data_IF_127015356001
#
_entry.id   IF_127015356001
#
_cell.length_a   1.000
_cell.length_b   1.000
_cell.length_c   1.000
_cell.angle_alpha   90.00
_cell.angle_beta   90.00
_cell.angle_gamma   90.00
#
_symmetry.space_group_name_H-M   'P 1'
#
loop_
_entity.id
_entity.type
_entity.pdbx_description
1 polymer ?
#
# COMPACT_ATOMS: atom_id res chain seq x y z
N UNK A 1 -3.66 -11.06 16.16
CA UNK A 1 -4.29 -10.75 15.00
C UNK A 1 -3.48 -12.24 14.43
N UNK A 2 -2.78 -12.57 14.58
CA UNK A 2 -2.17 -13.75 13.71
C UNK A 2 -3.18 -15.21 13.99
N UNK A 3 -3.30 -15.27 15.37
CA UNK A 3 -4.35 -16.57 15.95
C UNK A 3 -5.95 -16.31 15.30
N UNK A 4 -6.35 -15.10 15.03
CA UNK A 4 -7.65 -14.79 14.83
C UNK A 4 -7.35 -14.90 13.56
N UNK A 5 -7.17 -14.51 12.25
CA UNK A 5 -6.47 -15.05 10.73
C UNK A 5 -6.23 -16.17 10.25
N UNK A 6 -5.44 -17.15 11.26
CA UNK A 6 -4.95 -18.22 11.09
C UNK A 6 -4.03 -17.65 10.16
N UNK A 7 -2.99 -16.76 10.26
CA UNK A 7 -1.92 -16.24 9.34
C UNK A 7 -0.65 -15.78 9.72
N UNK A 8 0.13 -16.01 9.15
CA UNK A 8 1.85 -15.25 10.15
C UNK A 8 2.45 -14.40 9.69
N UNK A 9 2.76 -13.24 9.90
CA UNK A 9 3.47 -12.50 10.07
C UNK A 9 5.03 -12.47 9.52
N UNK A 10 5.08 -12.68 7.75
CA UNK A 10 6.87 -12.83 7.34
C UNK A 10 6.96 -14.73 7.14
N UNK A 11 5.69 -15.33 7.23
CA UNK A 11 5.67 -16.70 7.21
C UNK A 11 5.82 -16.75 5.18
N UNK A 12 6.42 -18.00 5.27
CA UNK A 12 6.22 -18.43 4.00
C UNK A 12 5.15 -19.15 3.20
N UNK A 13 4.70 -19.99 4.16
CA UNK A 13 3.30 -20.66 3.86
C UNK A 13 1.90 -20.23 4.12
N UNK A 14 1.83 -19.31 4.82
CA UNK A 14 0.16 -18.92 4.61
C UNK A 14 0.94 -17.32 5.46
N UNK A 15 1.37 -16.40 4.68
CA UNK A 15 1.83 -15.08 5.08
C UNK A 15 0.59 -13.79 5.49
N UNK A 16 0.70 -13.25 6.42
CA UNK A 16 0.31 -12.33 6.88
C UNK A 16 0.32 -10.93 6.58
N UNK A 17 -0.33 -10.43 5.49
CA UNK A 17 0.33 -8.97 4.89
C UNK A 17 -0.46 -7.81 5.49
N UNK A 18 -0.17 -6.85 5.81
CA UNK A 18 -0.54 -5.55 6.91
C UNK A 18 -0.74 -4.31 6.12
N UNK A 19 -1.57 -3.46 6.54
CA UNK A 19 -1.50 -1.88 6.05
C UNK A 19 -1.24 -1.71 7.80
N UNK A 20 -0.46 0.14 7.62
CA UNK A 20 -0.42 0.55 8.89
C UNK A 20 -1.04 2.00 8.23
N UNK A 21 -1.93 2.52 9.53
CA UNK A 21 -2.79 3.30 8.99
C UNK A 21 -3.00 4.34 10.64
N UNK A 22 -3.23 5.53 9.87
CA UNK A 22 -3.08 6.42 11.16
C UNK A 22 -4.90 6.26 11.97
N UNK A 23 -4.57 6.73 13.24
CA UNK A 23 -5.98 6.45 14.11
C UNK A 23 -6.15 7.60 14.95
N UNK A 24 -6.12 8.88 14.06
CA UNK A 24 -6.10 10.32 15.01
C UNK A 24 -7.85 9.90 15.69
N UNK A 25 -8.03 10.91 16.69
CA UNK A 25 -9.29 11.17 17.08
C UNK A 25 -10.26 11.77 16.91
N UNK A 26 -9.50 12.72 15.57
CA UNK A 26 -10.12 13.63 14.43
C UNK A 26 -10.08 13.22 13.30
N UNK A 27 -11.44 13.18 12.56
CA UNK A 27 -11.56 12.30 11.20
C UNK A 27 -10.48 13.44 10.23
N UNK A 28 -8.94 13.06 9.70
CA UNK A 28 -8.86 13.72 8.77
C UNK A 28 -8.46 12.75 7.34
N UNK A 29 -9.27 12.83 6.76
CA UNK A 29 -9.06 11.83 5.52
C UNK A 29 -8.27 12.28 4.73
N UNK A 30 -7.12 11.60 4.26
CA UNK A 30 -6.26 12.24 2.98
C UNK A 30 -4.93 12.80 4.04
N UNK A 31 -5.20 13.39 4.83
CA UNK A 31 -4.00 14.29 5.78
C UNK A 31 -2.64 13.32 6.57
N UNK A 32 -2.97 12.09 6.37
CA UNK A 32 -1.92 11.17 7.03
C UNK A 32 -1.46 10.16 6.25
N UNK A 33 -0.42 9.53 6.19
CA UNK A 33 -0.01 8.59 5.78
C UNK A 33 -0.79 6.98 5.69
N UNK A 34 -0.39 6.29 5.06
CA UNK A 34 -0.68 5.02 5.27
C UNK A 34 0.12 4.03 4.26
N UNK A 35 0.58 2.49 5.00
CA UNK A 35 1.28 1.57 4.02
C UNK A 35 0.65 0.59 3.94
N UNK A 36 0.82 0.15 2.73
CA UNK A 36 0.23 -1.38 2.46
C UNK A 36 1.60 -2.23 1.99
N UNK A 37 0.27 -3.13 2.17
CA UNK A 37 1.15 -4.50 2.08
C UNK A 37 2.67 -4.82 2.74
N UNK A 38 2.92 -4.28 3.96
CA UNK A 38 3.71 -5.06 4.75
C UNK A 38 4.38 -6.49 4.99
N UNK A 39 5.07 -6.75 4.72
CA UNK A 39 5.53 -8.28 5.24
C UNK A 39 5.41 -8.73 3.52
N UNK A 40 5.82 -8.15 2.66
CA UNK A 40 6.23 -8.42 1.15
C UNK A 40 7.30 -8.63 1.36
N UNK A 41 8.10 -9.43 0.92
CA UNK A 41 9.51 -9.24 0.16
C UNK A 41 10.29 -10.58 -0.40
N UNK A 42 11.13 -10.89 -1.11
CA UNK A 42 11.31 -11.44 -2.36
C UNK A 42 10.99 -13.04 -1.91
N UNK A 43 11.23 -13.49 -0.37
CA UNK A 43 10.82 -15.06 -0.29
C UNK A 43 9.52 -15.48 -0.33
N UNK A 44 9.01 -14.04 0.54
CA UNK A 44 7.43 -14.18 0.57
C UNK A 44 6.39 -13.99 -0.68
N UNK A 45 7.03 -13.16 -1.65
CA UNK A 45 6.85 -13.09 -2.97
C UNK A 45 6.84 -14.49 -3.99
N UNK A 46 8.35 -14.67 -3.50
CA UNK A 46 8.49 -16.31 -4.81
C UNK A 46 7.62 -17.37 -3.83
N UNK A 47 7.61 -17.59 -2.09
CA UNK A 47 6.46 -18.69 -1.96
C UNK A 47 5.07 -18.38 -2.01
N UNK A 48 4.41 -17.45 -2.45
CA UNK A 48 3.01 -17.13 -2.76
C UNK A 48 3.05 -17.35 -3.83
N UNK A 49 3.78 -17.30 -5.03
CA UNK A 49 3.66 -17.48 -6.28
C UNK A 49 4.07 -18.91 -6.37
N UNK A 50 4.86 -19.71 -5.81
CA UNK A 50 4.97 -21.08 -6.07
C UNK A 50 3.24 -22.17 -5.11
N UNK A 51 2.75 -21.45 -4.06
CA UNK A 51 1.71 -22.06 -3.86
C UNK A 51 0.53 -21.64 -4.92
N UNK A 52 0.37 -20.80 -5.91
CA UNK A 52 -0.74 -20.51 -6.69
C UNK A 52 -0.25 -20.06 -8.38
N UNK A 53 -0.22 -21.23 -8.94
CA UNK A 53 -0.10 -21.72 -10.28
C UNK A 53 -0.85 -20.57 -11.11
N UNK A 54 -1.83 -19.96 -10.58
CA UNK A 54 -2.39 -18.85 -11.56
C UNK A 54 -1.80 -17.54 -11.88
N UNK A 55 -1.53 -17.73 -13.06
CA UNK A 55 -0.93 -16.00 -14.09
C UNK A 55 -1.16 -14.91 -13.99
N UNK A 56 -3.02 -14.90 -13.02
CA UNK A 56 -3.31 -13.78 -12.47
C UNK A 56 -3.16 -13.20 -11.72
N UNK A 57 -3.10 -14.46 -9.96
CA UNK A 57 -2.53 -14.59 -9.33
C UNK A 57 -0.72 -13.87 -9.27
N UNK A 58 0.01 -14.18 -9.95
CA UNK A 58 1.24 -14.17 -10.36
C UNK A 58 1.86 -12.60 -10.48
N UNK A 59 0.91 -12.30 -11.64
CA UNK A 59 0.50 -10.88 -11.57
C UNK A 59 0.13 -9.93 -10.33
N UNK A 60 -0.92 -10.22 -9.96
CA UNK A 60 -1.60 -9.43 -8.93
C UNK A 60 0.16 -9.60 -7.47
N UNK A 61 0.55 -10.36 -7.57
CA UNK A 61 2.00 -10.51 -6.35
C UNK A 61 2.84 -9.58 -6.57
N UNK A 62 3.13 -9.35 -7.84
CA UNK A 62 3.86 -9.00 -8.25
C UNK A 62 3.92 -7.06 -8.36
N UNK A 63 2.23 -7.15 -9.10
CA UNK A 63 2.05 -5.72 -8.89
C UNK A 63 1.88 -4.84 -7.37
N UNK A 64 1.49 -6.11 -6.37
CA UNK A 64 1.51 -5.59 -4.76
C UNK A 64 3.10 -5.10 -4.39
N UNK A 65 3.61 -6.08 -4.57
CA UNK A 65 5.22 -6.03 -4.23
C UNK A 65 6.20 -4.85 -5.32
N UNK A 66 5.72 -4.26 -5.97
CA UNK A 66 6.27 -3.44 -6.30
C UNK A 66 5.54 -1.65 -6.42
N UNK A 67 4.70 -1.81 -6.07
CA UNK A 67 3.42 -0.81 -5.14
C UNK A 67 4.02 -0.53 -3.75
N UNK A 68 3.97 -1.97 -2.72
CA UNK A 68 4.96 -1.83 -1.95
C UNK A 68 5.78 -0.54 -1.92
N UNK A 69 6.86 -1.50 -2.29
CA UNK A 69 8.53 -0.72 -2.99
C UNK A 69 8.09 0.52 -2.84
N UNK A 70 7.61 1.32 -3.95
CA UNK A 70 7.53 2.38 -4.51
C UNK A 70 6.67 2.78 -3.49
N UNK A 71 5.85 2.69 -2.89
CA UNK A 71 4.81 3.66 -1.42
C UNK A 71 6.01 3.33 -0.38
N UNK A 72 6.79 2.29 0.04
CA UNK A 72 7.61 2.39 1.18
C UNK A 72 8.68 3.37 1.41
N UNK A 73 9.01 3.50 -0.14
CA UNK A 73 10.07 4.02 -0.58
C UNK A 73 9.92 5.77 -0.17
N UNK A 74 8.75 6.09 -1.08
CA UNK A 74 8.15 7.12 -0.47
C UNK A 74 7.51 7.94 0.41
N UNK A 75 7.11 7.04 1.34
CA UNK A 75 6.29 7.59 2.05
C UNK A 75 7.34 6.90 3.53
N UNK A 76 7.78 5.98 3.62
CA UNK A 76 8.75 5.79 4.72
C UNK A 76 9.60 6.46 4.76
N UNK A 77 10.65 6.07 3.65
CA UNK A 77 12.42 6.78 3.38
C UNK A 77 12.36 7.87 2.77
N UNK A 78 10.94 8.53 2.15
CA UNK A 78 11.10 9.57 1.68
C UNK A 78 11.65 10.35 0.45
N UNK A 79 11.94 9.33 -0.28
CA UNK A 79 12.31 9.38 -1.51
C UNK A 79 11.26 9.02 -2.28
N UNK A 80 11.52 10.35 -3.33
CA UNK A 80 10.34 11.09 -3.94
C UNK A 80 9.99 10.11 -4.89
N UNK A 81 8.87 9.78 -5.18
CA UNK A 81 7.97 9.25 -6.10
C UNK A 81 8.08 9.10 -7.60
N UNK A 82 8.88 10.29 -8.21
CA UNK A 82 8.78 10.27 -9.68
C UNK A 82 10.29 9.61 -9.43
N UNK A 83 10.89 9.32 -9.21
CA UNK A 83 11.76 7.87 -9.54
C UNK A 83 11.29 6.99 -10.05
N UNK A 84 10.72 6.24 -9.22
CA UNK A 84 9.99 5.10 -9.72
C UNK A 84 8.81 5.53 -10.76
N UNK A 85 8.09 6.44 -10.80
CA UNK A 85 7.04 6.47 -12.28
C UNK A 85 7.68 7.03 -13.47
N UNK A 86 9.08 7.49 -13.36
CA UNK A 86 9.64 7.49 -14.49
C UNK A 86 10.70 5.93 -14.66
N UNK A 87 10.54 5.13 -14.09
CA UNK A 87 10.90 3.93 -14.29
C UNK A 87 9.83 3.04 -14.76
N UNK A 88 8.35 3.21 -14.25
CA UNK A 88 7.27 3.17 -14.92
C UNK A 88 6.73 3.40 -16.49
N UNK A 89 7.06 4.77 -16.40
CA UNK A 89 6.59 5.18 -17.86
C UNK A 89 8.06 4.75 -18.72
N UNK A 90 8.83 4.82 -18.47
CA UNK A 90 9.79 4.12 -19.23
C UNK A 90 9.39 2.93 -20.06
N UNK A 91 8.69 1.90 -19.02
CA UNK A 91 8.67 -0.04 -18.89
C UNK A 91 7.60 0.33 -19.93
N UNK A 92 6.54 1.38 -19.54
CA UNK A 92 6.19 1.57 -20.71
C UNK A 92 5.50 1.97 -21.73
N UNK A 93 6.63 2.45 -22.12
CA UNK A 93 7.35 2.96 -23.62
C UNK A 93 7.94 1.95 -24.18
N UNK A 94 8.85 1.69 -23.34
CA UNK A 94 9.44 0.15 -24.22
C UNK A 94 8.51 -1.20 -24.76
N UNK A 95 7.14 -0.82 -24.00
CA UNK A 95 6.90 -2.49 -24.11
C UNK A 95 5.32 -1.98 -25.17
N UNK A 96 5.43 -0.47 -25.39
CA UNK A 96 4.18 0.28 -26.49
C UNK A 96 2.98 0.06 -25.76
N UNK A 97 2.36 0.35 -24.09
CA UNK A 97 1.59 0.28 -23.59
C UNK A 97 1.14 1.49 -22.68
N UNK A 98 0.09 1.32 -22.77
CA UNK A 98 -0.83 2.76 -22.21
C UNK A 98 -0.76 3.21 -20.81
N UNK A 99 -1.36 1.66 -20.14
CA UNK A 99 -1.98 1.65 -18.33
C UNK A 99 -0.79 0.49 -18.07
N UNK A 100 -0.68 0.51 -16.65
CA UNK A 100 -0.31 -0.34 -15.75
C UNK A 100 -0.68 -1.66 -15.73
N UNK A 101 -2.01 -1.58 -16.07
CA UNK A 101 -2.69 -3.20 -16.27
C UNK A 101 -2.38 -3.99 -17.79
N UNK A 102 -1.27 -3.16 -18.28
CA UNK A 102 -1.28 -3.59 -19.94
C UNK A 102 0.09 -4.29 -19.32
N UNK A 103 1.13 -4.46 -18.19
CA UNK A 103 2.11 -4.58 -17.59
C UNK A 103 2.22 -6.03 -17.37
N UNK A 104 2.71 -7.29 -18.16
CA UNK A 104 2.54 -8.51 -17.01
C UNK A 104 3.66 -8.73 -16.47
N UNK A 105 3.55 -9.56 -15.82
CA UNK A 105 3.64 -10.25 -14.23
C UNK A 105 5.52 -10.14 -14.55
N UNK A 106 6.29 -10.73 -15.73
CA UNK A 106 7.63 -10.52 -15.79
C UNK A 106 8.08 -9.19 -16.40
N UNK A 107 7.23 -8.16 -16.38
CA UNK A 107 7.60 -6.74 -16.46
C UNK A 107 7.26 -6.17 -15.02
N UNK A 108 6.04 -6.21 -14.18
CA UNK A 108 6.03 -6.45 -13.08
C UNK A 108 7.27 -6.39 -12.29
N UNK A 109 7.75 -7.92 -12.20
CA UNK A 109 9.11 -8.36 -11.60
C UNK A 109 10.78 -7.54 -11.84
N UNK A 110 10.38 -7.01 -12.84
CA UNK A 110 11.50 -6.44 -13.78
C UNK A 110 11.79 -5.02 -12.89
N UNK A 111 10.09 -4.01 -12.94
CA UNK A 111 10.00 -3.16 -12.03
C UNK A 111 10.52 -2.98 -10.66
N UNK A 112 9.89 -4.25 -9.73
CA UNK A 112 10.08 -4.49 -8.90
C UNK A 112 11.92 -4.63 -8.34
N UNK A 113 12.41 -5.35 -9.53
CA UNK A 113 14.09 -5.13 -9.15
C UNK A 113 14.33 -3.64 -9.47
N UNK A 114 14.28 -3.26 -10.37
CA UNK A 114 14.45 -1.58 -10.69
C UNK A 114 14.62 -0.59 -9.59
N UNK A 115 12.74 -0.65 -8.57
CA UNK A 115 12.53 -0.82 -7.77
C UNK A 115 13.45 -0.88 -6.39
N UNK A 116 14.00 -1.58 -6.12
CA UNK A 116 15.25 -2.13 -5.57
C UNK A 116 16.19 -1.19 -5.63
N UNK A 117 16.67 -1.35 -6.46
CA UNK A 117 18.24 -0.59 -7.10
C UNK A 117 18.22 0.67 -7.07
N UNK A 118 17.27 1.47 -7.28
CA UNK A 118 16.70 2.81 -7.63
C UNK A 118 16.70 3.06 -5.76
N UNK A 119 15.88 2.25 -4.95
CA UNK A 119 15.75 2.88 -3.77
C UNK A 119 17.71 2.99 -2.94
N UNK A 120 18.39 1.88 -3.52
CA UNK A 120 19.73 1.49 -3.23
C UNK A 120 20.30 2.78 -3.72
N UNK A 121 20.45 3.03 -4.48
CA UNK A 121 20.87 4.41 -5.65
C UNK A 121 20.98 5.37 -4.61
N UNK A 122 19.28 6.02 -4.21
CA UNK A 122 19.05 6.96 -3.31
C UNK A 122 19.52 7.20 -1.87
N UNK A 123 19.11 5.96 -0.69
CA UNK A 123 19.61 5.72 -0.04
C UNK A 123 20.96 5.31 0.52
N UNK A 124 21.75 4.52 -0.43
CA UNK A 124 23.07 3.80 -0.14
C UNK A 124 22.68 1.96 0.56
N UNK A 125 21.44 2.15 1.09
CA UNK A 125 21.46 0.71 1.73
C UNK A 125 20.29 0.14 0.50
N UNK A 126 20.27 -1.79 0.83
CA UNK A 126 19.18 -2.53 0.31
C UNK A 126 17.74 -2.47 1.25
N UNK A 127 17.09 -2.31 0.20
CA UNK A 127 15.38 -2.45 0.64
C UNK A 127 15.31 -3.01 2.13
N UNK A 128 14.71 -2.91 2.84
CA UNK A 128 14.33 -3.99 4.19
C UNK A 128 13.54 -5.20 3.81
N UNK A 129 14.38 -6.32 4.14
CA UNK A 129 13.62 -7.71 4.18
C UNK A 129 13.24 -8.05 5.08
N UNK A 130 13.43 -7.63 6.32
CA UNK A 130 12.51 -8.39 7.36
C UNK A 130 11.14 -7.58 7.70
N UNK A 131 10.30 -8.18 7.20
CA UNK A 131 8.83 -7.76 8.10
C UNK A 131 9.11 -7.25 8.93
N UNK A 132 9.54 -7.05 10.67
CA UNK A 132 9.55 -6.52 11.49
C UNK A 132 10.07 -5.23 11.22
N UNK A 133 10.88 -5.19 10.80
CA UNK A 133 11.87 -4.24 10.19
C UNK A 133 10.97 -3.04 9.81
N UNK A 134 10.33 -3.20 8.46
CA UNK A 134 9.51 -2.82 7.56
C UNK A 134 8.36 -2.40 8.18
N UNK A 135 7.40 -3.18 9.15
CA UNK A 135 6.85 -2.89 10.07
C UNK A 135 6.82 -1.42 11.06
N UNK A 136 7.78 -1.48 11.84
CA UNK A 136 8.49 -0.74 12.97
C UNK A 136 8.73 0.62 11.91
N UNK A 137 9.54 0.87 11.12
CA UNK A 137 10.02 1.93 9.94
C UNK A 137 8.67 2.70 9.42
N UNK A 138 7.32 1.78 9.31
CA UNK A 138 6.15 2.00 8.86
C UNK A 138 5.25 2.77 9.85
N UNK A 139 5.30 2.16 11.04
CA UNK A 139 4.63 2.59 12.15
C UNK A 139 5.19 4.31 12.44
N UNK A 140 6.46 4.46 12.97
CA UNK A 140 7.23 5.49 13.06
C UNK A 140 7.23 6.56 11.74
N UNK A 141 6.80 6.58 10.63
CA UNK A 141 6.78 7.37 9.39
C UNK A 141 4.61 7.73 9.31
N UNK A 142 4.23 6.87 10.17
CA UNK A 142 2.76 7.33 10.33
C UNK A 142 2.86 8.39 11.83
N UNK A 143 3.21 7.75 12.58
CA UNK A 143 3.59 8.89 13.50
C UNK A 143 4.08 10.53 13.29
N UNK A 144 5.02 10.41 12.39
CA UNK A 144 5.81 11.28 11.58
C UNK A 144 4.79 12.45 10.83
N UNK A 145 3.83 11.79 10.14
CA UNK A 145 3.19 12.39 9.28
C UNK A 145 1.75 12.79 10.21
N UNK A 146 1.81 12.84 11.24
CA UNK A 146 1.21 14.06 12.15
C UNK A 146 1.57 15.55 11.62
N UNK A 147 2.67 15.33 11.81
CA UNK A 147 3.16 17.01 11.34
C UNK A 147 3.82 17.58 10.14
N UNK A 148 2.99 16.60 8.91
CA UNK A 148 3.28 16.75 7.45
C UNK A 148 2.59 18.31 7.43
N UNK A 149 2.87 18.57 6.28
CA UNK A 149 2.50 20.71 5.72
C UNK A 149 1.28 20.24 5.85
N UNK A 150 0.49 19.44 5.13
CA UNK A 150 -1.02 19.33 5.09
C UNK A 150 -1.50 18.68 6.14
N UNK A 151 -1.10 17.83 6.90
CA UNK A 151 -1.80 17.54 8.31
C UNK A 151 -2.12 18.88 9.00
N UNK A 152 -0.62 19.79 8.94
CA UNK A 152 -0.99 20.74 9.92
C UNK A 152 -1.81 22.08 9.64
N UNK A 153 -2.16 21.97 8.22
CA UNK A 153 -2.79 22.89 7.66
C UNK A 153 -4.67 22.79 7.58
N UNK A 154 -4.26 21.52 7.37
CA UNK A 154 -5.88 20.47 7.58
C UNK A 154 -6.27 20.81 9.56
N UNK A 155 -5.42 20.73 10.57
CA UNK A 155 -5.40 21.06 11.43
C UNK A 155 -5.75 22.38 12.03
N UNK A 156 -5.37 23.57 11.97
CA UNK A 156 -5.27 24.62 11.72
C UNK A 156 -6.80 25.03 11.31
N UNK A 157 -7.39 24.68 10.36
CA UNK A 157 -8.52 25.10 9.45
C UNK A 157 -9.63 24.17 9.94
N UNK A 158 -9.47 23.52 10.69
CA UNK A 158 -11.00 22.47 11.52
C UNK A 158 -10.44 22.63 13.27
N UNK A 159 -9.76 23.62 13.34
CA UNK A 159 -9.73 24.08 14.98
C UNK A 159 -9.26 22.93 15.86
N UNK A 160 -8.48 21.86 15.11
CA UNK A 160 -7.91 20.55 15.81
C UNK A 160 -6.60 20.86 16.76
N UNK A 161 -6.76 20.72 18.01
CA UNK A 161 -5.48 21.05 18.94
C UNK A 161 -4.09 20.10 18.65
N UNK A 162 -3.36 21.17 18.20
CA UNK A 162 -1.40 20.75 18.25
C UNK A 162 -1.42 19.91 19.19
N UNK A 163 -1.90 19.65 20.59
CA UNK A 163 -1.52 18.65 21.66
C UNK A 163 -2.17 17.20 21.54
N UNK A 164 -3.06 17.05 20.33
CA UNK A 164 -3.07 15.81 20.00
C UNK A 164 -2.19 14.84 19.36
N UNK A 165 -2.37 13.82 19.07
CA UNK A 165 -1.37 12.94 18.65
C UNK A 165 -2.44 12.33 17.86
N UNK A 166 -1.23 10.91 17.02
CA UNK A 166 -2.35 9.83 16.68
C UNK A 166 -2.03 8.89 16.95
N UNK A 167 -2.96 8.01 17.28
CA UNK A 167 -2.53 6.24 17.17
C UNK A 167 -2.46 5.56 15.64
N UNK A 168 -1.77 4.58 16.08
CA UNK A 168 -1.43 3.55 14.89
C UNK A 168 -2.43 2.90 14.57
N UNK A 169 -2.84 2.26 13.69
CA UNK A 169 -4.14 1.28 13.14
C UNK A 169 -3.23 -0.05 12.30
N UNK A 170 -2.74 -1.01 12.67
CA UNK A 170 -1.68 -2.39 12.36
C UNK A 170 -3.30 -3.08 11.75
N UNK A 171 -3.31 -3.31 10.45
CA UNK A 171 -4.58 -4.47 10.46
C UNK A 171 -4.37 -5.07 9.28
N UNK A 172 -4.80 -6.22 9.20
CA UNK A 172 -4.88 -7.29 8.29
C UNK A 172 -4.98 -6.69 6.08
N UNK A 173 -4.20 -7.03 5.76
CA UNK A 173 -4.97 -6.68 3.87
C UNK A 173 -6.42 -7.71 3.59
N UNK A 174 -6.93 -6.86 2.82
CA UNK A 174 -8.01 -7.65 2.49
C UNK A 174 -7.91 -6.77 0.83
N UNK A 175 -8.19 -7.05 -0.36
CA UNK A 175 -7.79 -7.18 -1.82
C UNK A 175 -8.92 -6.68 -2.31
N UNK A 176 -9.48 -5.65 -3.32
CA UNK A 176 -10.07 -6.09 -4.10
C UNK A 176 -9.87 -5.83 -5.01
N UNK A 177 -8.44 -6.50 -5.86
CA UNK A 177 -8.14 -6.33 -6.93
C UNK A 177 -7.29 -7.84 -6.96
N UNK A 178 -7.95 -8.54 -6.27
CA UNK A 178 -7.50 -10.45 -6.18
C UNK A 178 -7.79 -11.15 -7.49
N UNK A 179 -9.03 -11.01 -7.85
CA UNK A 179 -9.41 -11.81 -9.22
C UNK A 179 -10.56 -10.79 -9.49
N UNK A 180 -11.27 -11.69 -10.41
CA UNK A 180 -12.56 -11.14 -10.95
C UNK A 180 -13.66 -11.33 -10.17
N UNK A 181 -13.77 -11.91 -8.66
CA UNK A 181 -14.71 -11.92 -8.13
C UNK A 181 -14.46 -10.88 -6.60
N UNK A 182 -13.26 -10.40 -6.82
CA UNK A 182 -12.94 -9.51 -5.92
C UNK A 182 -13.31 -8.24 -6.18
N UNK A 183 -13.68 -7.19 -5.51
CA UNK A 183 -14.02 -5.79 -5.66
C UNK A 183 -13.72 -4.60 -4.51
N UNK A 184 -13.74 -3.33 -4.57
CA UNK A 184 -13.76 -2.48 -3.95
C UNK A 184 -14.97 -1.27 -3.89
N UNK A 185 -15.56 -0.78 -3.12
CA UNK A 185 -16.57 0.16 -3.15
C UNK A 185 -16.68 1.01 -2.04
N UNK A 186 -17.34 1.69 -2.28
CA UNK A 186 -17.83 3.12 -1.39
C UNK A 186 -19.39 3.29 -1.12
N UNK A 187 -19.68 3.07 0.04
CA UNK A 187 -21.14 3.06 0.34
C UNK A 187 -21.31 4.03 1.51
N UNK A 188 -22.70 4.79 1.06
CA UNK A 188 -23.23 5.56 2.62
C UNK A 188 -24.47 4.94 3.24
N UNK A 189 -24.58 5.05 4.07
CA UNK A 189 -26.20 4.74 5.25
C UNK A 189 -27.16 5.87 4.95
N UNK A 190 -26.72 6.72 3.82
CA UNK A 190 -27.98 7.71 4.16
C UNK A 190 -27.38 8.28 2.35
N UNK A 191 -28.45 8.78 1.81
CA UNK A 191 -28.26 9.78 0.44
C UNK A 191 -27.37 10.87 1.09
N UNK A 192 -26.05 10.91 0.37
CA UNK A 192 -25.06 12.14 0.24
C UNK A 192 -26.22 14.22 -0.32
N UNK A 193 -26.99 13.37 -0.79
CA UNK A 193 -27.57 14.59 -1.55
C UNK A 193 -29.07 15.11 -1.12
N UNK A 194 -29.71 14.23 -0.57
CA UNK A 194 -30.95 14.25 0.35
C UNK A 194 -31.38 13.97 1.68
N UNK A 195 -30.05 13.27 2.31
CA UNK A 195 -30.34 13.04 3.84
C UNK A 195 -30.78 11.54 4.31
N UNK A 196 -31.92 11.38 2.69
CA UNK A 196 -33.00 10.21 3.23
C UNK A 196 -31.74 8.82 3.68
N UNK A 197 -32.73 7.76 4.42
CA UNK A 197 -32.22 6.55 5.27
C UNK A 197 -32.07 5.34 4.32
N UNK A 198 -31.45 5.46 2.98
CA UNK A 198 -31.29 4.83 2.24
C UNK A 198 -29.91 4.27 1.99
N UNK A 199 -29.62 3.36 2.22
CA UNK A 199 -27.69 2.49 1.54
C UNK A 199 -27.70 2.91 -0.23
N UNK A 200 -27.14 4.14 -0.32
CA UNK A 200 -25.99 4.09 -2.10
C UNK A 200 -24.55 3.90 -1.59
N UNK A 201 -24.16 3.49 -2.96
CA UNK A 201 -22.97 2.90 -3.41
C UNK A 201 -22.81 2.77 -4.54
N UNK A 202 -21.15 2.96 -4.65
CA UNK A 202 -20.36 2.27 -6.02
C UNK A 202 -19.46 1.46 -5.79
N UNK A 203 -19.22 0.91 -6.84
CA UNK A 203 -17.87 -0.53 -6.24
C UNK A 203 -17.29 -0.97 -8.00
N UNK A 204 -16.32 -1.55 -7.81
CA UNK A 204 -15.69 -2.02 -8.92
C UNK A 204 -15.15 -3.28 -8.46
N UNK A 205 -15.35 -3.88 -9.52
CA UNK A 205 -14.74 -5.79 -9.98
C UNK A 205 -13.11 -5.39 -9.91
N UNK A 206 -12.46 -6.43 -9.42
CA UNK A 206 -10.77 -6.38 -9.80
C UNK A 206 -10.38 -5.14 -9.53
N UNK A 207 -10.69 -4.22 -8.40
CA UNK A 207 -10.34 -2.78 -8.31
C UNK A 207 -9.53 -2.34 -6.80
#
# INVERSE_FOLDING_TARGET
>A
MEEINGKKFGDLKNPLLVSVRSGARASMPGMMDTILNLGLNDDVVAAMIAGNPDPAFERFVYDSYRRFIQMFSDVVMEVGKKYFEQLIDKMKEEKGVQYDIDLTAADLKTLAEQFKAEYKNQLGTDFPSDPVEQLKLAIEAVFRSWDNPRANVYRRDNDIPYSWGTAVNVMPMVFGNLNNESGTGVAFTRDPATGENKLMGEFLINA
#
